data_IF_262946915104
#
_entry.id   IF_262946915104
#
_cell.length_a   1.000
_cell.length_b   1.000
_cell.length_c   1.000
_cell.angle_alpha   90.00
_cell.angle_beta   90.00
_cell.angle_gamma   90.00
#
_symmetry.space_group_name_H-M   'P 1'
#
loop_
_entity.id
_entity.type
_entity.pdbx_description
1 polymer ?
#
# COMPACT_ATOMS: atom_id res chain seq x y z
N UNK A 1 21.03 2.80 23.35
CA UNK A 1 19.56 3.50 23.42
C UNK A 1 18.94 2.34 22.44
N UNK A 2 17.75 2.03 21.93
CA UNK A 2 17.03 1.47 20.85
C UNK A 2 16.97 0.21 20.44
N UNK A 3 17.26 -0.86 21.88
CA UNK A 3 16.95 -1.97 21.78
C UNK A 3 15.56 -2.50 22.11
N UNK A 4 14.64 -1.91 22.73
CA UNK A 4 13.33 -1.76 23.12
C UNK A 4 12.58 -0.20 22.19
N UNK A 5 11.85 -1.23 21.50
CA UNK A 5 11.00 -0.37 20.40
C UNK A 5 9.53 -0.62 20.65
N UNK A 6 8.70 0.87 20.47
CA UNK A 6 7.67 0.70 20.36
C UNK A 6 6.80 0.76 19.14
N UNK A 7 5.98 -0.32 18.69
CA UNK A 7 4.58 0.20 17.67
C UNK A 7 3.79 1.77 17.24
N UNK A 8 3.96 1.79 16.66
CA UNK A 8 3.17 3.21 15.57
C UNK A 8 1.79 2.88 15.44
N UNK A 9 1.01 4.06 16.25
CA UNK A 9 -0.45 3.84 16.42
C UNK A 9 -1.24 3.34 15.48
N UNK A 10 -1.07 3.26 14.00
CA UNK A 10 -1.71 1.98 13.47
C UNK A 10 -1.20 0.88 12.69
N UNK A 11 0.59 0.51 13.45
CA UNK A 11 1.23 -0.46 13.23
C UNK A 11 0.32 -1.86 13.10
N UNK A 12 0.17 -2.48 12.41
CA UNK A 12 -0.33 -4.28 12.63
C UNK A 12 0.41 -5.45 12.30
N UNK A 13 0.30 -6.37 13.06
CA UNK A 13 1.20 -7.56 12.97
C UNK A 13 0.56 -8.37 11.90
N UNK A 14 1.15 -9.15 10.95
CA UNK A 14 0.07 -10.18 10.25
C UNK A 14 0.04 -11.41 11.47
N UNK A 15 -1.18 -12.01 11.09
CA UNK A 15 -1.67 -13.34 11.79
C UNK A 15 -0.88 -14.32 11.07
N UNK A 16 -0.66 -14.32 9.88
CA UNK A 16 -0.42 -15.10 8.94
C UNK A 16 -1.62 -15.76 8.19
N UNK A 17 -1.82 -16.37 7.08
CA UNK A 17 -2.41 -17.06 6.02
C UNK A 17 -2.38 -18.31 5.28
N UNK A 18 -3.35 -19.06 5.02
CA UNK A 18 -2.81 -20.27 4.30
C UNK A 18 -2.36 -19.72 2.91
N UNK A 19 -1.13 -20.45 2.34
CA UNK A 19 -0.37 -20.49 1.51
C UNK A 19 -0.86 -20.86 0.57
N UNK A 20 -1.73 -21.59 0.65
CA UNK A 20 -2.75 -22.61 -0.62
C UNK A 20 -3.29 -21.88 -1.63
N UNK A 21 -4.10 -21.40 -1.17
CA UNK A 21 -5.12 -20.39 -2.17
C UNK A 21 -4.05 -19.52 -3.13
N UNK A 22 -2.88 -19.32 -2.44
CA UNK A 22 -2.00 -18.52 -3.22
C UNK A 22 -1.56 -19.28 -4.58
N UNK A 23 -0.68 -20.04 -3.99
CA UNK A 23 -0.01 -21.39 -4.59
C UNK A 23 -1.02 -21.75 -5.83
N UNK A 24 -2.29 -22.33 -5.66
CA UNK A 24 -3.38 -22.76 -6.38
C UNK A 24 -3.44 -21.15 -7.16
N UNK A 25 -3.75 -20.44 -7.07
CA UNK A 25 -3.66 -19.40 -8.04
C UNK A 25 -2.86 -19.11 -9.34
N UNK A 26 -0.92 -19.33 -8.54
CA UNK A 26 -0.17 -19.39 -9.32
C UNK A 26 -0.25 -20.23 -10.43
N UNK A 27 -0.56 -21.63 -9.67
CA UNK A 27 -0.19 -22.58 -10.85
C UNK A 27 -1.32 -22.48 -12.41
N UNK A 28 -2.69 -21.80 -11.49
CA UNK A 28 -3.79 -21.71 -12.70
C UNK A 28 -3.04 -20.75 -13.88
N UNK A 29 -2.96 -19.58 -13.37
CA UNK A 29 -2.01 -18.14 -13.93
C UNK A 29 -0.92 -18.46 -14.54
N UNK A 30 -0.47 -19.67 -14.82
CA UNK A 30 0.42 -19.83 -15.99
C UNK A 30 1.94 -19.88 -15.20
N UNK A 31 2.08 -20.28 -14.04
CA UNK A 31 3.44 -20.53 -13.15
C UNK A 31 3.98 -21.42 -13.94
N UNK A 32 5.37 -21.22 -14.87
CA UNK A 32 6.58 -22.43 -15.36
C UNK A 32 6.83 -22.51 -14.21
N UNK A 33 7.11 -24.38 -14.22
CA UNK A 33 8.04 -24.93 -13.29
C UNK A 33 9.42 -24.95 -13.56
N UNK A 34 10.14 -25.40 -12.51
CA UNK A 34 11.79 -24.76 -13.27
C UNK A 34 12.18 -26.45 -14.47
N UNK A 35 11.85 -27.21 -13.94
CA UNK A 35 12.09 -28.23 -15.20
C UNK A 35 11.16 -28.31 -16.35
N UNK A 36 10.14 -27.49 -16.75
CA UNK A 36 9.76 -26.98 -17.89
C UNK A 36 10.50 -25.92 -18.86
N UNK A 37 10.90 -24.86 -17.48
CA UNK A 37 11.99 -23.66 -17.90
C UNK A 37 13.28 -23.83 -18.33
N UNK A 38 13.86 -25.08 -17.78
CA UNK A 38 15.45 -24.85 -18.06
C UNK A 38 16.15 -24.60 -19.22
N UNK A 39 15.30 -24.77 -20.45
CA UNK A 39 15.75 -25.06 -22.02
C UNK A 39 14.97 -23.46 -22.33
N UNK A 40 14.65 -22.41 -21.62
CA UNK A 40 14.24 -21.45 -22.42
C UNK A 40 14.75 -19.93 -22.48
N UNK A 41 15.05 -19.16 -23.55
CA UNK A 41 15.90 -18.34 -23.67
C UNK A 41 15.36 -17.30 -23.39
N UNK A 42 14.02 -17.18 -23.36
CA UNK A 42 12.67 -16.17 -22.75
C UNK A 42 13.44 -15.61 -21.17
N UNK A 43 13.26 -14.51 -21.26
CA UNK A 43 13.70 -13.66 -19.79
C UNK A 43 12.20 -13.99 -19.14
N UNK A 44 12.34 -14.82 -17.80
CA UNK A 44 11.03 -14.76 -17.26
C UNK A 44 10.99 -13.93 -15.93
N UNK A 45 10.41 -14.06 -15.02
CA UNK A 45 10.75 -13.28 -13.34
C UNK A 45 10.43 -14.69 -12.43
N UNK A 46 11.32 -14.62 -11.79
CA UNK A 46 11.50 -15.75 -10.86
C UNK A 46 10.37 -15.35 -9.96
N UNK A 47 9.69 -16.42 -9.32
CA UNK A 47 8.90 -16.51 -8.43
C UNK A 47 8.52 -17.32 -6.94
N UNK A 48 8.66 -16.42 -5.95
CA UNK A 48 8.59 -16.90 -4.45
C UNK A 48 7.45 -16.68 -3.42
N UNK A 49 7.56 -18.07 -3.19
CA UNK A 49 6.54 -17.98 -1.76
C UNK A 49 6.86 -18.54 -0.41
N UNK A 50 7.00 -17.28 0.82
CA UNK A 50 7.33 -17.72 1.63
C UNK A 50 8.89 -17.83 1.53
N UNK A 51 9.94 -17.71 0.48
CA UNK A 51 11.47 -17.93 0.26
C UNK A 51 11.63 -19.22 -0.42
N UNK A 52 10.23 -20.14 -0.66
CA UNK A 52 10.15 -21.15 -1.63
C UNK A 52 10.17 -20.70 -3.49
N UNK A 53 11.17 -21.13 -4.25
CA UNK A 53 11.28 -20.41 -5.41
C UNK A 53 10.07 -21.82 -6.37
N UNK A 54 8.95 -21.48 -6.44
CA UNK A 54 8.29 -22.01 -6.88
C UNK A 54 7.99 -21.96 -8.92
N UNK A 55 8.44 -21.31 -9.39
CA UNK A 55 8.42 -21.73 -10.46
C UNK A 55 8.93 -20.27 -11.31
N UNK A 56 8.84 -20.13 -12.69
CA UNK A 56 8.88 -18.75 -13.31
C UNK A 56 7.41 -18.49 -13.87
N UNK A 57 7.36 -16.79 -13.80
CA UNK A 57 6.29 -16.44 -14.73
C UNK A 57 6.82 -15.71 -15.67
N UNK A 58 6.29 -15.17 -17.28
CA UNK A 58 6.75 -14.70 -18.31
C UNK A 58 6.50 -13.20 -18.14
N UNK A 59 5.05 -12.67 -17.49
CA UNK A 59 4.21 -11.71 -17.28
C UNK A 59 3.25 -11.05 -16.09
N UNK A 60 4.80 -11.18 -15.14
CA UNK A 60 4.80 -10.82 -13.86
C UNK A 60 4.28 -9.37 -13.32
N UNK A 61 4.30 -8.81 -14.68
CA UNK A 61 3.12 -7.45 -14.50
C UNK A 61 1.71 -7.69 -14.67
N UNK A 62 1.51 -8.09 -14.72
CA UNK A 62 0.04 -8.46 -14.79
C UNK A 62 -0.33 -9.53 -14.13
N UNK A 63 0.61 -10.64 -13.27
CA UNK A 63 0.29 -11.28 -12.48
C UNK A 63 0.17 -10.67 -11.23
N UNK A 64 1.22 -9.16 -10.77
CA UNK A 64 1.13 -8.86 -9.75
C UNK A 64 -0.17 -8.15 -10.16
N UNK A 65 -0.51 -6.93 -10.85
CA UNK A 65 -2.06 -6.52 -11.00
C UNK A 65 -3.16 -7.62 -10.78
N UNK A 66 -2.84 -8.64 -10.92
CA UNK A 66 -4.50 -9.48 -10.69
C UNK A 66 -4.07 -9.68 -9.27
N UNK A 67 -3.36 -10.44 -8.44
CA UNK A 67 -3.14 -10.52 -6.96
C UNK A 67 -2.78 -9.46 -6.30
N UNK A 68 -2.69 -8.75 -6.32
CA UNK A 68 -3.25 -7.21 -5.72
C UNK A 68 -4.74 -6.72 -6.26
N UNK A 69 -5.23 -7.40 -7.25
CA UNK A 69 -6.84 -7.40 -7.31
C UNK A 69 -7.61 -7.89 -6.49
N UNK A 70 -7.35 -9.26 -6.52
CA UNK A 70 -7.59 -10.07 -5.19
C UNK A 70 -7.81 -10.09 -3.99
N UNK A 71 -6.13 -9.35 -3.60
CA UNK A 71 -6.33 -9.15 -1.97
C UNK A 71 -7.30 -7.86 -2.32
N UNK A 72 -7.37 -7.06 -2.48
CA UNK A 72 -8.52 -5.95 -2.49
C UNK A 72 -9.62 -6.02 -2.67
N UNK A 73 -10.08 -7.43 -3.11
CA UNK A 73 -11.67 -8.07 -3.06
C UNK A 73 -11.68 -8.74 -1.93
N UNK A 74 -10.64 -9.15 -0.92
CA UNK A 74 -10.73 -10.32 0.18
C UNK A 74 -10.82 -11.75 -0.49
N UNK A 75 -10.23 -11.84 -1.61
CA UNK A 75 -10.96 -13.30 -2.42
C UNK A 75 -8.89 -14.15 -2.01
N UNK A 76 -8.01 -12.94 -1.53
CA UNK A 76 -6.61 -13.01 -0.66
C UNK A 76 -6.69 -12.39 0.21
N UNK A 77 -6.08 -13.05 1.14
CA UNK A 77 -6.19 -12.06 2.74
C UNK A 77 -5.36 -11.00 2.39
N UNK A 78 -5.74 -9.84 3.12
CA UNK A 78 -5.21 -8.30 2.75
C UNK A 78 -4.09 -8.30 3.54
N UNK A 79 -3.63 -9.38 4.45
CA UNK A 79 -1.86 -9.18 5.02
C UNK A 79 -0.84 -9.87 4.08
N UNK A 80 -1.27 -10.67 2.85
CA UNK A 80 -0.51 -11.28 2.21
C UNK A 80 -0.01 -10.23 1.28
N UNK A 81 1.83 -10.03 1.41
CA UNK A 81 2.19 -9.35 0.65
C UNK A 81 3.01 -9.31 -0.57
N UNK A 82 2.88 -8.74 -1.78
CA UNK A 82 3.24 -8.84 -3.19
C UNK A 82 4.35 -7.82 -3.56
N UNK A 83 5.29 -8.35 -3.59
CA UNK A 83 6.77 -7.53 -3.72
C UNK A 83 7.29 -7.84 -5.10
N UNK A 84 7.14 -6.97 -6.45
CA UNK A 84 8.04 -7.50 -7.62
C UNK A 84 8.98 -6.39 -7.39
N UNK A 85 10.43 -7.24 -7.16
CA UNK A 85 11.60 -6.77 -7.96
C UNK A 85 12.05 -6.51 -9.53
N UNK A 86 11.91 -5.49 -9.80
CA UNK A 86 11.87 -5.48 -11.44
C UNK A 86 13.94 -5.57 -12.24
N UNK A 87 14.63 -5.01 -10.94
CA UNK A 87 15.72 -5.29 -11.45
C UNK A 87 16.40 -6.78 -11.61
N UNK A 88 15.91 -7.06 -10.40
CA UNK A 88 16.54 -8.60 -9.94
C UNK A 88 15.69 -9.98 -10.78
N UNK A 89 14.29 -9.00 -11.61
CA UNK A 89 13.28 -9.92 -11.43
C UNK A 89 12.99 -11.16 -10.77
N UNK A 90 12.36 -10.82 -9.76
CA UNK A 90 11.84 -11.29 -8.47
C UNK A 90 10.58 -11.39 -8.08
N UNK A 91 9.14 -12.17 -8.33
CA UNK A 91 8.30 -11.60 -7.51
C UNK A 91 7.86 -12.28 -6.28
N UNK A 92 7.58 -12.05 -5.18
CA UNK A 92 8.02 -12.69 -3.55
C UNK A 92 7.04 -12.42 -3.07
N UNK A 93 6.28 -13.10 -2.51
CA UNK A 93 4.87 -13.54 -1.63
C UNK A 93 5.15 -14.33 -0.43
N UNK A 94 4.46 -13.33 0.42
CA UNK A 94 4.50 -13.59 1.39
C UNK A 94 3.22 -13.63 2.02
N UNK A 95 3.23 -14.84 2.91
CA UNK A 95 1.94 -14.98 3.96
C UNK A 95 1.71 -15.53 5.20
N UNK A 96 3.02 -15.32 5.70
CA UNK A 96 3.49 -15.60 7.34
C UNK A 96 3.30 -14.73 8.12
N UNK A 97 3.41 -14.89 9.31
CA UNK A 97 3.03 -14.00 10.71
C UNK A 97 3.98 -13.47 11.27
N UNK A 98 3.80 -12.46 11.65
CA UNK A 98 4.66 -11.62 12.32
C UNK A 98 5.36 -10.52 11.69
N UNK A 99 4.81 -10.14 10.33
CA UNK A 99 5.51 -8.38 9.59
C UNK A 99 4.24 -8.02 9.94
N UNK A 100 5.34 -6.49 10.11
CA UNK A 100 4.58 -5.51 10.97
C UNK A 100 4.20 -4.55 9.40
N UNK A 101 2.62 -4.55 9.70
CA UNK A 101 1.96 -3.81 8.53
C UNK A 101 1.37 -2.40 8.78
N UNK A 102 1.26 -1.66 7.96
CA UNK A 102 0.46 -0.27 8.19
C UNK A 102 -0.35 0.03 6.80
N UNK A 103 -1.63 0.53 7.37
CA UNK A 103 -2.90 0.89 6.36
C UNK A 103 -2.53 2.32 5.98
N UNK A 104 -2.56 2.08 4.43
CA UNK A 104 -2.51 3.19 3.87
C UNK A 104 -3.45 3.28 3.03
N UNK A 105 -4.03 4.66 2.12
CA UNK A 105 -4.94 4.91 1.52
C UNK A 105 -4.60 4.74 -0.24
N UNK A 106 -5.14 3.85 -1.22
CA UNK A 106 -5.12 3.29 -2.22
C UNK A 106 -5.18 4.89 -3.11
N UNK A 107 -4.43 5.00 -4.12
CA UNK A 107 -4.37 5.85 -5.18
C UNK A 107 -4.33 5.13 -6.48
N UNK A 108 -5.20 5.72 -7.35
CA UNK A 108 -5.69 5.43 -8.82
C UNK A 108 -5.61 6.73 -9.35
N UNK A 109 -5.01 6.77 -10.46
CA UNK A 109 -4.88 7.98 -11.49
C UNK A 109 -4.77 9.42 -10.40
N UNK A 110 -3.97 9.48 -9.85
CA UNK A 110 -3.60 10.60 -8.71
C UNK A 110 -4.70 11.03 -8.12
N UNK A 111 -5.89 10.01 -7.81
CA UNK A 111 -6.79 10.49 -6.63
C UNK A 111 -7.10 9.50 -5.92
N UNK A 112 -7.15 9.86 -4.49
CA UNK A 112 -8.20 8.61 -3.77
C UNK A 112 -9.41 7.71 -4.88
N UNK A 113 -8.87 6.26 -4.28
CA UNK A 113 -10.43 5.72 -3.91
C UNK A 113 -11.04 6.36 -2.83
N UNK A 114 -10.48 6.55 -1.80
CA UNK A 114 -11.74 7.08 -0.94
C UNK A 114 -12.05 8.14 -1.07
N UNK A 115 -13.71 7.88 -0.99
CA UNK A 115 -14.55 9.36 -1.61
C UNK A 115 -15.59 9.79 -0.38
N UNK A 116 -15.87 10.74 -0.22
CA UNK A 116 -16.78 11.49 0.69
C UNK A 116 -18.03 10.68 1.24
N UNK A 117 -18.31 9.69 -0.24
CA UNK A 117 -19.35 8.91 0.52
C UNK A 117 -19.03 8.23 1.34
N UNK A 118 -17.75 7.43 1.28
CA UNK A 118 -17.58 6.06 2.13
C UNK A 118 -17.41 6.87 3.49
N UNK A 119 -17.27 7.97 3.68
CA UNK A 119 -16.70 8.99 4.96
C UNK A 119 -18.24 9.12 5.68
N UNK A 120 -19.90 9.58 4.66
CA UNK A 120 -20.88 9.55 5.22
C UNK A 120 -21.13 8.32 5.90
N UNK A 121 -21.01 6.87 4.97
CA UNK A 121 -20.94 5.63 5.50
C UNK A 121 -20.47 5.34 7.00
N UNK A 122 -19.18 5.71 7.05
CA UNK A 122 -18.44 5.91 8.48
C UNK A 122 -19.04 6.20 9.91
N UNK A 123 -19.79 7.47 9.39
CA UNK A 123 -20.20 8.81 10.30
C UNK A 123 -21.55 8.35 10.27
N UNK A 124 -22.32 7.99 9.28
CA UNK A 124 -23.92 7.74 9.42
C UNK A 124 -24.55 6.77 9.79
N UNK A 125 -24.90 5.43 10.90
CA UNK A 125 -25.33 4.45 10.69
C UNK A 125 -26.43 4.38 9.92
N UNK A 126 -26.91 2.99 9.14
CA UNK A 126 -28.14 3.74 8.26
C UNK A 126 -28.17 2.60 9.06
N UNK A 127 -29.73 2.89 9.06
CA UNK A 127 -30.96 2.09 9.69
C UNK A 127 -31.11 0.14 9.00
N UNK A 128 -30.43 0.06 7.87
CA UNK A 128 -31.04 -1.07 7.33
C UNK A 128 -29.55 -2.55 7.68
N UNK A 129 -28.42 -1.62 8.02
CA UNK A 129 -27.43 -2.32 8.32
C UNK A 129 -27.24 -2.50 10.21
N UNK A 130 -27.92 -3.79 10.90
CA UNK A 130 -27.43 -4.02 12.08
C UNK A 130 -25.87 -3.72 12.41
N UNK A 131 -24.87 -3.61 11.88
CA UNK A 131 -23.64 -3.87 11.74
C UNK A 131 -22.56 -2.87 11.49
N UNK A 132 -23.68 -1.75 10.60
CA UNK A 132 -23.00 -0.60 10.05
C UNK A 132 -21.36 -1.02 9.25
N UNK A 133 -21.16 0.52 8.53
CA UNK A 133 -20.26 0.39 7.70
C UNK A 133 -18.87 0.50 8.41
N UNK A 134 -17.77 -0.37 8.46
CA UNK A 134 -17.26 -0.06 9.49
C UNK A 134 -15.50 0.28 9.17
N UNK A 135 -14.48 -0.13 9.26
CA UNK A 135 -13.16 -0.47 9.02
C UNK A 135 -12.88 -1.34 7.96
N UNK A 136 -13.33 -2.69 8.60
CA UNK A 136 -13.13 -3.67 7.80
C UNK A 136 -13.79 -3.92 6.28
N UNK A 137 -14.89 -2.82 6.26
CA UNK A 137 -15.00 -2.98 5.02
C UNK A 137 -14.80 -1.78 4.25
N UNK A 138 -13.42 -0.66 4.70
CA UNK A 138 -12.60 -0.58 3.94
C UNK A 138 -11.92 -1.25 3.36
N UNK A 139 -10.74 -1.80 3.94
CA UNK A 139 -9.75 -3.24 3.80
C UNK A 139 -11.08 -4.11 2.73
N UNK A 140 -11.61 -4.58 2.66
CA UNK A 140 -12.36 -5.66 2.10
C UNK A 140 -12.84 -4.71 0.24
N UNK A 141 -13.07 -3.68 0.74
CA UNK A 141 -13.53 -2.87 -0.52
C UNK A 141 -12.47 -2.57 -1.40
N UNK A 142 -11.27 -2.35 -0.77
CA UNK A 142 -10.02 -1.95 -1.65
C UNK A 142 -10.02 -0.19 -1.34
N UNK A 143 -10.45 -0.17 -0.33
CA UNK A 143 -10.05 1.59 -0.30
C UNK A 143 -8.87 2.05 0.54
N UNK A 144 -8.84 0.63 1.74
CA UNK A 144 -7.38 1.04 2.41
C UNK A 144 -6.63 -0.25 2.36
N UNK A 145 -4.99 -0.61 1.84
CA UNK A 145 -4.33 -1.63 1.27
C UNK A 145 -2.94 -1.49 2.61
N UNK A 146 -3.02 -2.98 3.37
CA UNK A 146 -2.47 -3.39 4.29
C UNK A 146 -0.81 -3.36 3.67
N UNK A 147 0.55 -2.16 4.13
CA UNK A 147 1.57 -2.43 3.30
C UNK A 147 2.54 -3.07 4.79
N UNK A 148 2.94 -3.91 4.51
CA UNK A 148 4.34 -4.15 4.90
C UNK A 148 6.16 -3.81 4.49
N UNK A 149 6.84 -3.51 5.37
CA UNK A 149 8.08 -2.83 5.11
C UNK A 149 8.60 -3.34 3.82
N UNK A 150 8.85 -4.89 3.36
CA UNK A 150 9.06 -4.95 1.59
C UNK A 150 8.09 -4.44 1.02
N UNK A 151 7.02 -4.76 0.92
CA UNK A 151 6.36 -4.11 -0.15
C UNK A 151 6.32 -2.55 -0.36
N UNK A 152 6.49 -2.11 0.56
CA UNK A 152 6.69 -0.34 1.13
C UNK A 152 7.78 0.20 0.16
N UNK A 153 9.28 -0.68 -0.20
CA UNK A 153 10.14 -0.02 -0.73
C UNK A 153 9.77 -0.13 -2.43
N UNK A 154 8.89 -0.76 -2.86
CA UNK A 154 8.17 -0.55 -4.38
C UNK A 154 7.20 0.25 -4.71
N UNK A 155 6.65 1.10 -3.44
CA UNK A 155 5.66 1.66 -3.58
C UNK A 155 6.31 3.39 -3.86
N UNK A 156 5.38 4.44 -3.92
CA UNK A 156 5.07 5.81 -4.11
C UNK A 156 4.18 5.82 -3.15
N UNK A 157 4.38 6.71 -2.16
CA UNK A 157 3.35 7.15 -1.18
C UNK A 157 3.42 8.83 -1.05
N UNK A 158 2.23 9.26 -1.37
CA UNK A 158 2.17 10.93 -1.15
C UNK A 158 1.86 11.18 0.57
N UNK A 159 2.29 12.31 0.92
CA UNK A 159 2.20 12.76 2.62
C UNK A 159 0.86 13.24 3.02
N UNK A 160 0.58 13.90 1.96
CA UNK A 160 -1.17 14.34 1.63
C UNK A 160 -1.72 14.30 0.87
N UNK A 161 -3.52 13.88 0.77
CA UNK A 161 -4.24 14.42 -0.27
C UNK A 161 -3.82 15.67 -1.09
N UNK A 162 -3.46 16.75 -0.95
CA UNK A 162 -2.98 17.75 -1.38
C UNK A 162 -1.78 17.69 -2.21
N UNK A 163 -0.62 16.97 -1.87
CA UNK A 163 0.36 16.02 -2.87
C UNK A 163 -0.36 15.62 -4.27
N UNK A 164 -0.98 15.05 -4.14
CA UNK A 164 -1.63 14.14 -5.44
C UNK A 164 -2.52 15.33 -6.55
N UNK A 165 -3.29 16.12 -5.54
CA UNK A 165 -3.60 17.09 -6.32
C UNK A 165 -2.66 17.86 -7.37
N UNK A 166 -1.47 18.41 -6.64
CA UNK A 166 -0.61 19.40 -6.67
C UNK A 166 0.48 18.42 -8.18
N UNK A 167 0.40 17.05 -7.78
CA UNK A 167 1.19 16.45 -8.91
C UNK A 167 0.09 16.50 -10.25
N UNK A 168 -0.98 16.63 -10.14
CA UNK A 168 -2.34 16.25 -11.18
C UNK A 168 -1.95 17.33 -11.52
N UNK A 169 -1.85 18.53 -11.13
CA UNK A 169 -2.02 20.28 -11.80
C UNK A 169 -0.78 19.98 -12.61
N UNK A 170 0.71 19.99 -12.15
CA UNK A 170 1.69 19.55 -12.72
C UNK A 170 2.00 18.68 -14.13
N UNK A 171 1.35 17.63 -14.13
CA UNK A 171 1.30 16.77 -15.31
C UNK A 171 0.22 17.65 -16.15
N UNK A 172 -1.07 18.48 -15.99
CA UNK A 172 -1.37 19.57 -16.73
C UNK A 172 -0.92 20.30 -17.07
N UNK A 173 0.12 20.77 -17.10
CA UNK A 173 1.27 22.27 -17.05
C UNK A 173 0.47 23.39 -16.01
N UNK A 174 -0.31 22.93 -15.71
CA UNK A 174 -0.42 24.37 -14.37
C UNK A 174 0.26 24.13 -12.95
N UNK A 175 0.85 25.24 -12.83
CA UNK A 175 1.64 25.53 -12.02
C UNK A 175 0.58 25.69 -10.67
N UNK A 176 1.04 24.67 -9.65
CA UNK A 176 0.08 24.74 -8.45
C UNK A 176 0.14 25.48 -7.52
N UNK A 177 1.57 26.35 -7.02
CA UNK A 177 1.45 27.79 -6.40
C UNK A 177 0.98 28.53 -7.30
N UNK A 178 0.32 28.82 -8.01
CA UNK A 178 -0.51 30.15 -8.95
C UNK A 178 -1.09 30.74 -7.49
N UNK A 179 -1.73 30.09 -7.17
CA UNK A 179 -3.09 30.37 -6.01
C UNK A 179 -3.14 30.53 -5.08
N UNK A 180 -1.56 30.13 -3.85
CA UNK A 180 -1.13 30.32 -3.08
C UNK A 180 -0.89 31.78 -3.13
N UNK A 181 -1.93 31.68 -1.81
CA UNK A 181 -1.54 33.56 -1.46
C UNK A 181 -0.53 34.14 -0.69
N UNK A 182 -0.74 35.15 0.02
CA UNK A 182 0.34 35.76 0.76
C UNK A 182 1.49 34.45 1.56
N UNK A 183 2.47 34.67 1.37
CA UNK A 183 3.57 34.00 1.88
C UNK A 183 3.20 33.77 3.56
N UNK A 184 3.03 33.02 3.97
CA UNK A 184 3.02 32.67 5.55
C UNK A 184 3.96 32.31 5.98
N UNK A 185 5.26 33.06 6.69
CA UNK A 185 6.22 32.62 7.32
C UNK A 185 6.00 31.48 8.64
N UNK A 186 4.62 31.31 8.80
CA UNK A 186 4.63 30.35 9.75
C UNK A 186 4.28 29.09 9.40
N UNK A 187 4.17 29.23 8.42
CA UNK A 187 3.48 27.77 7.25
C UNK A 187 4.59 26.84 7.71
N UNK A 188 4.07 25.62 7.11
CA UNK A 188 5.03 24.30 7.22
C UNK A 188 5.74 24.14 5.87
N UNK A 189 7.37 24.50 5.61
CA UNK A 189 7.87 24.25 3.80
C UNK A 189 7.39 22.92 3.96
N UNK A 190 6.89 22.90 2.63
CA UNK A 190 6.81 21.65 1.74
C UNK A 190 7.69 21.52 0.76
N UNK A 191 8.21 20.13 0.69
CA UNK A 191 9.08 19.98 -0.80
C UNK A 191 7.96 20.16 -1.79
N UNK A 192 9.24 20.06 -2.75
CA UNK A 192 8.51 20.45 -4.65
C UNK A 192 7.89 18.77 -5.06
N UNK A 193 6.73 18.48 -4.99
CA UNK A 193 6.28 17.59 -5.69
C UNK A 193 7.15 16.73 -6.86
N UNK A 194 7.43 15.89 -7.19
CA UNK A 194 8.79 15.42 -8.06
C UNK A 194 8.08 14.45 -9.18
N UNK A 195 6.80 13.50 -8.62
CA UNK A 195 6.79 12.09 -8.60
C UNK A 195 5.50 12.20 -9.66
N UNK A 196 5.61 11.00 -10.34
CA UNK A 196 4.53 11.16 -11.74
C UNK A 196 3.89 10.02 -11.12
N UNK A 197 4.07 9.13 -10.42
CA UNK A 197 3.10 8.09 -10.36
C UNK A 197 2.97 7.75 -8.94
N UNK A 198 1.98 8.45 -8.34
CA UNK A 198 1.41 7.82 -7.18
C UNK A 198 0.80 6.54 -6.59
N UNK A 199 1.07 5.84 -5.44
CA UNK A 199 0.05 4.24 -5.58
C UNK A 199 -1.01 4.34 -4.20
N UNK A 200 -0.03 4.98 -3.43
CA UNK A 200 -0.68 4.81 -1.71
C UNK A 200 -0.42 7.01 -1.33
N UNK A 201 -1.17 6.90 -0.42
CA UNK A 201 -1.57 7.76 0.14
C UNK A 201 -1.41 7.83 1.74
N UNK A 202 -0.71 9.05 2.35
CA UNK A 202 -0.93 8.24 3.90
C UNK A 202 -2.08 8.84 4.56
N UNK A 203 -2.80 8.49 5.91
CA UNK A 203 -4.07 8.42 6.28
C UNK A 203 -3.53 9.98 7.08
N UNK A 204 -2.45 9.80 7.98
CA UNK A 204 -1.84 11.56 8.13
C UNK A 204 -0.96 11.02 8.89
N UNK A 205 0.21 11.83 8.35
CA UNK A 205 1.38 11.64 9.09
C UNK A 205 2.00 11.58 10.49
N UNK A 206 0.87 12.30 11.28
CA UNK A 206 1.37 11.66 13.05
C UNK A 206 0.56 10.68 13.11
N UNK A 207 0.77 9.68 12.41
CA UNK A 207 0.35 7.89 12.72
C UNK A 207 1.76 7.55 12.59
N UNK A 208 2.78 7.93 12.66
CA UNK A 208 3.82 7.56 12.50
C UNK A 208 4.68 7.51 14.25
N UNK A 209 3.77 8.27 15.33
CA UNK A 209 4.33 8.49 16.69
C UNK A 209 3.61 7.09 17.20
N UNK A 210 4.15 6.12 18.46
CA UNK A 210 4.12 5.79 19.37
C UNK A 210 3.03 6.62 20.63
N UNK A 211 2.33 5.66 20.97
CA UNK A 211 1.52 5.96 22.06
C UNK A 211 1.82 7.13 22.88
N UNK A 212 3.06 7.32 23.75
CA UNK A 212 3.86 8.25 24.48
C UNK A 212 4.29 9.56 23.50
N UNK A 213 4.36 9.58 22.39
CA UNK A 213 4.80 10.84 21.57
C UNK A 213 3.84 11.82 21.22
N UNK A 214 2.50 10.50 21.07
CA UNK A 214 1.02 10.87 20.86
C UNK A 214 0.55 12.05 21.45
N UNK A 215 1.13 11.67 22.94
CA UNK A 215 0.43 12.86 23.64
C UNK A 215 1.43 14.29 24.20
N UNK A 216 2.02 13.86 23.31
CA UNK A 216 3.24 15.42 23.28
C UNK A 216 2.90 16.75 22.15
N UNK A 217 2.65 17.83 22.94
CA UNK A 217 1.92 18.87 22.33
C UNK A 217 2.60 19.21 20.95
N UNK A 218 2.36 19.63 19.93
CA UNK A 218 3.54 20.45 19.29
C UNK A 218 4.28 19.85 18.82
N UNK A 219 4.64 18.03 18.45
CA UNK A 219 5.83 17.11 18.37
C UNK A 219 6.84 17.87 17.71
N UNK A 220 6.37 18.11 16.75
CA UNK A 220 6.81 18.47 15.62
C UNK A 220 7.77 19.96 15.38
N UNK A 221 7.17 20.46 16.36
CA UNK A 221 7.97 22.14 16.74
C UNK A 221 8.94 22.06 18.36
N UNK A 222 9.54 20.65 18.83
CA UNK A 222 10.36 20.64 19.55
C UNK A 222 11.73 19.69 18.98
N UNK A 223 12.78 20.39 19.78
CA UNK A 223 14.27 20.46 19.80
C UNK A 223 14.35 18.87 19.63
#
# INVERSE_FOLDING_TARGET
CGLVKNLALMACISVGSLSAPVIEFLEEWGLESLEENAHSTTPCTKVFVNGVWMGVHRDAANLVKTLKKLRRRDDISPEVSVVRDIREKELRLYTDAGRVCRPLFIVENQQLLLQKKHIRWLTTPTAEDEEGYKWGNLIKGGIVELLDAEEEETVMISMTPEDLENSRLQQSGVNPHADDGEFDPAARLKAGTHAHTWTHCEIHPSMILGICASIIPFPDHNQ
#
